data_IF_118615580700
#
_entry.id   IF_118615580700
#
_cell.length_a   1.000
_cell.length_b   1.000
_cell.length_c   1.000
_cell.angle_alpha   90.00
_cell.angle_beta   90.00
_cell.angle_gamma   90.00
#
_symmetry.space_group_name_H-M   'P 1'
#
loop_
_entity.id
_entity.type
_entity.pdbx_description
1 polymer ?
#
# COMPACT_ATOMS: atom_id res chain seq x y z
N UNK A 1 -38.20 -0.01 3.03
CA UNK A 1 -36.67 -1.51 2.68
C UNK A 1 -37.02 -1.63 5.01
N UNK A 2 -37.75 -2.13 5.78
CA UNK A 2 -38.47 -3.25 5.35
C UNK A 2 -37.27 -4.63 5.52
N UNK A 3 -36.67 -5.09 7.20
CA UNK A 3 -37.27 -6.19 7.36
C UNK A 3 -36.56 -6.35 8.67
N UNK A 4 -37.24 -6.71 9.75
CA UNK A 4 -37.98 -7.57 10.52
C UNK A 4 -37.25 -8.68 11.16
N UNK A 5 -37.81 -9.44 12.71
CA UNK A 5 -37.30 -10.56 13.07
C UNK A 5 -37.38 -10.66 14.81
N UNK A 6 -37.94 -10.39 15.88
CA UNK A 6 -39.23 -11.80 15.70
C UNK A 6 -38.39 -12.24 16.50
N UNK A 7 -39.39 -12.25 18.18
CA UNK A 7 -39.19 -13.57 18.84
C UNK A 7 -40.64 -13.01 20.17
N UNK A 8 -41.31 -13.78 20.18
CA UNK A 8 -42.29 -14.16 21.02
C UNK A 8 -42.40 -15.55 21.70
N UNK A 9 -42.62 -15.37 23.16
CA UNK A 9 -43.43 -17.07 24.16
C UNK A 9 -42.79 -16.08 25.25
N UNK A 10 -44.01 -16.29 26.36
CA UNK A 10 -44.96 -17.21 26.20
C UNK A 10 -46.09 -16.44 27.49
N UNK A 11 -47.17 -16.67 27.39
CA UNK A 11 -48.10 -16.93 28.30
C UNK A 11 -47.88 -17.24 29.42
N UNK A 12 -47.96 -17.67 30.67
CA UNK A 12 -48.73 -18.54 31.94
C UNK A 12 -49.73 -17.59 32.70
N UNK A 13 -50.75 -17.71 32.91
CA UNK A 13 -51.84 -17.82 33.20
C UNK A 13 -52.05 -18.78 34.12
N UNK A 14 -52.01 -18.56 35.76
CA UNK A 14 -53.01 -19.51 36.35
C UNK A 14 -53.61 -18.59 37.65
N UNK A 15 -55.08 -18.79 37.79
CA UNK A 15 -55.99 -19.60 38.43
C UNK A 15 -54.92 -19.04 40.03
N UNK A 16 -55.57 -18.68 41.27
CA UNK A 16 -56.09 -19.13 42.29
C UNK A 16 -56.58 -18.22 42.97
N UNK A 17 -58.08 -18.53 42.95
CA UNK A 17 -59.48 -18.30 43.95
C UNK A 17 -59.12 -17.84 45.06
N UNK A 18 -59.16 -16.85 45.98
CA UNK A 18 -59.45 -16.36 47.27
C UNK A 18 -60.88 -16.96 47.83
N UNK A 19 -60.90 -18.17 47.86
CA UNK A 19 -62.33 -18.87 49.00
C UNK A 19 -61.99 -18.12 50.16
N UNK A 20 -63.06 -17.04 50.40
CA UNK A 20 -63.27 -16.46 52.14
C UNK A 20 -63.91 -18.30 52.75
N UNK A 21 -62.60 -18.80 53.24
CA UNK A 21 -62.72 -19.59 54.49
C UNK A 21 -62.04 -18.66 55.75
N UNK A 22 -63.24 -19.08 56.90
CA UNK A 22 -63.46 -18.35 58.42
C UNK A 22 -61.96 -18.88 58.90
N UNK A 23 -61.26 -18.08 59.03
CA UNK A 23 -60.47 -17.98 60.72
C UNK A 23 -60.74 -17.00 61.92
N UNK A 24 -61.74 -17.16 63.03
CA UNK A 24 -61.65 -16.67 63.72
C UNK A 24 -60.47 -16.57 64.63
N UNK A 25 -59.81 -15.33 64.81
CA UNK A 25 -58.82 -15.11 65.96
C UNK A 25 -58.16 -13.52 65.73
N UNK A 26 -58.73 -13.00 67.00
CA UNK A 26 -58.73 -11.49 66.84
C UNK A 26 -57.09 -11.46 67.29
N UNK A 27 -56.27 -11.08 66.18
CA UNK A 27 -55.10 -9.97 66.40
C UNK A 27 -55.08 -8.34 66.50
N UNK A 28 -54.38 -8.50 67.46
CA UNK A 28 -54.58 -6.63 68.07
C UNK A 28 -53.79 -6.17 66.81
N UNK A 29 -55.17 -5.37 66.22
CA UNK A 29 -54.51 -4.33 64.86
C UNK A 29 -52.82 -3.23 65.20
N UNK A 30 -52.39 -3.82 66.36
CA UNK A 30 -50.84 -3.15 66.73
C UNK A 30 -50.10 -4.04 66.01
N UNK A 31 -50.11 -5.58 66.16
CA UNK A 31 -49.31 -6.61 65.45
C UNK A 31 -49.30 -5.84 64.00
N UNK A 32 -50.36 -6.56 63.40
CA UNK A 32 -50.31 -6.85 62.10
C UNK A 32 -49.55 -4.77 61.06
N UNK A 33 -49.95 -3.71 62.07
CA UNK A 33 -49.25 -2.59 61.88
C UNK A 33 -47.97 -2.60 62.04
N UNK A 34 -47.17 -3.31 62.98
CA UNK A 34 -45.95 -3.07 63.14
C UNK A 34 -45.32 -4.63 62.45
N UNK A 35 -45.91 -5.83 61.80
CA UNK A 35 -45.37 -6.20 60.83
C UNK A 35 -45.43 -5.65 59.10
N UNK A 36 -46.11 -5.01 59.17
CA UNK A 36 -46.06 -3.88 57.59
C UNK A 36 -44.88 -3.08 57.77
N UNK A 37 -44.72 -1.96 59.22
CA UNK A 37 -44.34 -1.28 59.45
C UNK A 37 -42.41 -2.41 58.90
N UNK A 38 -42.36 -2.90 59.82
CA UNK A 38 -41.01 -3.75 59.75
C UNK A 38 -40.78 -4.42 58.68
N UNK A 39 -41.46 -4.86 57.56
CA UNK A 39 -41.34 -5.57 55.91
C UNK A 39 -40.72 -4.40 55.28
N UNK A 40 -41.82 -2.70 55.03
CA UNK A 40 -41.27 -1.45 54.48
C UNK A 40 -40.14 -1.42 54.96
N UNK A 41 -39.65 -1.02 56.42
CA UNK A 41 -38.38 -0.91 56.73
C UNK A 41 -37.40 -2.19 55.94
N UNK A 42 -37.59 -3.35 56.03
CA UNK A 42 -36.78 -3.93 55.35
C UNK A 42 -36.42 -3.89 54.21
N UNK A 43 -37.67 -3.95 53.06
CA UNK A 43 -37.58 -3.29 52.06
C UNK A 43 -37.09 -2.58 51.27
N UNK A 44 -37.00 -1.30 52.21
CA UNK A 44 -35.79 -0.01 52.22
C UNK A 44 -34.86 -0.39 52.51
N UNK A 45 -34.44 -1.16 53.34
CA UNK A 45 -32.91 -1.33 53.92
C UNK A 45 -32.06 -2.45 52.97
N UNK A 46 -32.98 -3.11 52.38
CA UNK A 46 -32.42 -4.32 51.43
C UNK A 46 -32.40 -3.91 49.78
N UNK A 47 -33.82 -2.48 49.63
CA UNK A 47 -33.20 -1.88 48.30
C UNK A 47 -32.44 -1.14 48.42
N UNK A 48 -31.98 -0.18 49.32
CA UNK A 48 -30.64 0.37 49.81
C UNK A 48 -29.38 -0.13 49.77
N UNK A 49 -29.51 -1.59 50.18
CA UNK A 49 -28.51 -2.09 50.42
C UNK A 49 -27.91 -2.66 48.68
N UNK A 50 -28.88 -2.71 48.25
CA UNK A 50 -28.49 -3.50 46.49
C UNK A 50 -28.29 -2.14 45.52
N UNK A 51 -28.80 -1.29 46.04
CA UNK A 51 -28.70 0.36 45.28
C UNK A 51 -27.19 0.31 45.40
N UNK A 52 -26.57 0.73 46.89
CA UNK A 52 -25.26 0.67 47.24
C UNK A 52 -24.16 -0.35 46.67
N UNK A 53 -24.50 -1.79 46.58
CA UNK A 53 -23.59 -2.32 45.69
C UNK A 53 -23.81 -2.31 44.42
N UNK A 54 -24.90 -1.57 43.94
CA UNK A 54 -24.89 -1.62 42.52
C UNK A 54 -23.95 -0.30 41.99
N UNK A 55 -24.43 0.49 42.48
CA UNK A 55 -23.28 1.91 42.95
C UNK A 55 -21.64 1.43 43.13
N UNK A 56 -21.64 0.37 43.84
CA UNK A 56 -19.86 -0.05 43.82
C UNK A 56 -19.31 -0.87 42.56
N UNK A 57 -20.47 -1.16 42.42
CA UNK A 57 -19.98 -2.54 41.19
C UNK A 57 -19.73 -1.35 39.98
N UNK A 58 -20.89 -0.56 39.55
CA UNK A 58 -20.47 0.29 38.46
C UNK A 58 -19.49 1.54 38.58
N UNK A 59 -18.98 1.78 39.76
CA UNK A 59 -17.79 2.53 40.40
C UNK A 59 -15.98 1.66 39.69
N UNK A 60 -16.21 0.40 40.21
CA UNK A 60 -15.36 -0.12 40.35
C UNK A 60 -15.03 -0.60 38.76
N UNK A 61 -15.93 -1.06 37.64
CA UNK A 61 -16.52 -0.68 36.29
C UNK A 61 -15.40 0.32 35.95
N UNK A 62 -15.91 0.88 35.80
CA UNK A 62 -15.69 2.64 35.32
C UNK A 62 -13.93 2.53 35.67
N UNK A 63 -13.86 2.43 36.76
CA UNK A 63 -12.67 2.32 37.59
C UNK A 63 -11.50 1.29 36.65
N UNK A 64 -11.97 0.48 36.53
CA UNK A 64 -11.15 -0.63 35.47
C UNK A 64 -11.55 -0.33 34.00
N UNK A 65 -12.27 0.35 33.53
CA UNK A 65 -12.28 1.12 32.04
C UNK A 65 -11.31 2.17 31.89
N UNK A 66 -10.96 3.04 33.05
CA UNK A 66 -10.08 4.18 32.69
C UNK A 66 -8.47 3.43 33.58
N UNK A 67 -8.38 2.80 33.81
CA UNK A 67 -7.11 1.86 33.79
C UNK A 67 -6.98 1.48 32.77
N UNK A 68 -8.08 0.91 31.67
CA UNK A 68 -7.59 0.26 30.64
C UNK A 68 -7.30 1.18 29.25
N UNK A 69 -8.02 2.32 29.77
CA UNK A 69 -7.76 3.37 28.75
C UNK A 69 -6.70 3.98 28.97
N UNK A 70 -5.98 4.61 30.09
CA UNK A 70 -4.48 4.83 30.50
C UNK A 70 -3.60 3.97 30.00
N UNK A 71 -3.79 2.51 30.02
CA UNK A 71 -2.85 1.91 29.41
C UNK A 71 -2.79 1.50 28.15
N UNK A 72 -3.68 1.67 27.66
CA UNK A 72 -4.44 2.30 26.00
C UNK A 72 -3.17 2.95 25.68
N UNK A 73 -3.28 4.31 26.13
CA UNK A 73 -2.77 5.48 25.94
C UNK A 73 -1.15 5.25 25.92
N UNK A 74 -1.11 4.93 27.03
CA UNK A 74 0.88 4.71 27.66
C UNK A 74 1.25 3.95 26.46
N UNK A 75 0.86 2.62 26.10
CA UNK A 75 1.23 2.03 25.23
C UNK A 75 1.00 2.31 24.06
N UNK A 76 0.12 3.59 23.47
CA UNK A 76 0.23 3.83 22.17
C UNK A 76 0.97 4.81 21.74
N UNK A 77 1.84 5.72 23.20
CA UNK A 77 2.30 6.64 23.22
C UNK A 77 4.09 5.81 22.70
N UNK A 78 4.34 4.40 23.53
CA UNK A 78 5.55 4.07 23.09
C UNK A 78 5.57 3.35 21.93
N UNK A 79 4.78 3.05 21.55
CA UNK A 79 4.47 2.51 20.23
C UNK A 79 4.38 3.19 18.80
N UNK A 80 4.41 4.52 19.45
CA UNK A 80 4.82 6.09 18.33
C UNK A 80 6.28 6.13 18.40
N UNK A 81 6.68 6.43 19.92
CA UNK A 81 7.99 6.63 20.00
C UNK A 81 9.37 5.31 19.23
N UNK A 82 8.58 4.57 19.66
CA UNK A 82 9.04 2.66 18.60
C UNK A 82 9.34 3.13 16.89
N UNK A 83 7.99 3.73 16.82
CA UNK A 83 7.66 3.87 15.40
C UNK A 83 8.61 4.84 15.03
N UNK A 84 8.93 6.10 15.15
CA UNK A 84 9.62 7.18 15.14
C UNK A 84 11.23 7.09 14.79
N UNK A 85 11.69 5.90 16.37
CA UNK A 85 13.03 5.72 15.96
C UNK A 85 13.34 4.49 14.79
N UNK A 86 12.63 3.82 14.39
CA UNK A 86 12.70 2.97 13.40
C UNK A 86 12.70 3.48 12.19
N UNK A 87 11.67 4.57 11.70
CA UNK A 87 12.01 5.59 10.73
C UNK A 87 13.21 6.24 10.48
N UNK A 88 13.93 6.74 11.74
CA UNK A 88 15.50 7.59 12.40
C UNK A 88 16.13 6.51 11.58
N UNK A 89 16.32 5.57 11.80
CA UNK A 89 17.37 4.09 11.66
C UNK A 89 17.34 3.56 10.16
N UNK A 90 15.91 3.66 9.93
CA UNK A 90 15.97 3.55 8.06
C UNK A 90 15.91 4.55 7.34
N UNK A 91 16.25 5.63 7.59
CA UNK A 91 16.58 7.13 7.22
C UNK A 91 18.24 7.37 7.13
N UNK A 92 18.72 6.95 8.39
CA UNK A 92 20.32 6.78 8.14
C UNK A 92 20.59 6.01 7.45
N UNK A 93 20.49 4.64 7.35
CA UNK A 93 20.65 3.68 6.51
C UNK A 93 20.54 3.96 4.93
N UNK A 94 19.21 4.48 4.96
CA UNK A 94 19.58 5.29 3.35
C UNK A 94 20.47 6.37 3.05
N UNK A 95 20.75 7.15 4.10
CA UNK A 95 21.68 7.86 3.85
C UNK A 95 23.14 7.85 3.66
N UNK A 96 23.79 6.93 4.40
CA UNK A 96 24.76 6.45 4.40
C UNK A 96 24.83 5.37 3.22
N UNK A 97 24.01 4.72 2.56
CA UNK A 97 24.23 3.95 1.43
C UNK A 97 24.20 4.94 -0.05
N UNK A 98 23.23 6.28 0.21
CA UNK A 98 23.83 7.41 -0.83
C UNK A 98 24.57 8.38 -0.59
N UNK A 99 25.41 8.35 0.47
CA UNK A 99 26.87 8.88 0.68
C UNK A 99 27.92 8.12 0.29
N UNK A 100 27.95 6.97 0.39
CA UNK A 100 28.64 5.81 0.06
C UNK A 100 28.62 5.85 -1.88
N UNK A 101 27.42 5.62 -2.16
CA UNK A 101 27.32 5.60 -3.91
C UNK A 101 27.98 7.24 -4.32
N UNK A 102 27.57 8.17 -3.50
CA UNK A 102 28.35 9.93 -4.01
C UNK A 102 29.08 9.54 -4.03
N UNK A 103 30.02 9.40 -2.84
CA UNK A 103 31.62 8.65 -2.56
C UNK A 103 32.46 8.33 -3.41
N UNK A 104 31.57 7.15 -3.92
CA UNK A 104 32.15 6.36 -5.22
C UNK A 104 32.12 7.07 -6.58
N UNK A 105 31.01 7.75 -6.44
CA UNK A 105 30.78 8.41 -8.18
C UNK A 105 31.66 9.91 -8.46
N UNK A 106 31.98 10.47 -7.36
CA UNK A 106 33.00 12.12 -7.21
C UNK A 106 34.17 10.90 -7.65
N UNK A 107 34.70 10.16 -6.83
CA UNK A 107 36.00 9.33 -6.88
C UNK A 107 35.92 9.29 -8.28
N UNK A 108 34.98 8.70 -9.08
CA UNK A 108 35.15 8.18 -10.31
C UNK A 108 35.29 9.69 -11.57
N UNK A 109 34.47 10.42 -10.93
CA UNK A 109 34.05 11.49 -11.61
C UNK A 109 35.71 12.52 -11.80
N UNK A 110 35.93 12.45 -10.21
CA UNK A 110 37.22 13.26 -10.16
C UNK A 110 38.76 12.68 -11.09
N UNK A 111 38.74 10.89 -11.02
CA UNK A 111 39.27 10.35 -11.97
C UNK A 111 39.35 10.89 -13.73
N UNK A 112 38.01 10.98 -14.12
CA UNK A 112 37.26 11.54 -15.41
C UNK A 112 37.99 12.67 -15.61
N UNK A 113 38.24 13.54 -14.74
CA UNK A 113 37.99 14.96 -14.60
C UNK A 113 39.75 15.14 -15.13
N UNK A 114 40.43 14.63 -14.56
CA UNK A 114 42.10 14.41 -14.31
C UNK A 114 42.60 14.08 -15.40
N UNK A 115 41.69 13.02 -16.02
CA UNK A 115 42.22 12.18 -17.64
C UNK A 115 41.96 12.88 -18.90
N UNK A 116 40.84 13.81 -18.37
CA UNK A 116 39.88 15.08 -19.60
C UNK A 116 41.39 16.18 -19.52
N UNK A 117 41.73 16.36 -18.28
CA UNK A 117 43.13 17.82 -18.20
C UNK A 117 44.16 17.24 -19.01
N UNK A 118 44.87 16.09 -18.28
CA UNK A 118 46.16 14.94 -19.52
C UNK A 118 45.71 15.24 -20.86
N UNK A 119 44.40 14.86 -21.31
CA UNK A 119 44.45 14.43 -22.61
C UNK A 119 43.87 15.78 -23.54
N UNK A 120 43.89 17.16 -22.51
CA UNK A 120 44.45 18.16 -23.13
C UNK A 120 45.30 19.14 -22.98
N UNK A 121 45.70 18.61 -22.33
CA UNK A 121 47.12 19.19 -22.54
C UNK A 121 48.49 18.31 -23.36
N UNK A 122 48.05 17.02 -23.96
CA UNK A 122 48.79 15.98 -24.60
C UNK A 122 47.90 16.35 -26.26
N UNK A 123 48.66 16.94 -27.47
CA UNK A 123 47.76 16.91 -28.61
C UNK A 123 47.43 15.44 -29.33
N UNK A 124 47.33 14.22 -28.30
CA UNK A 124 47.26 12.84 -28.49
C UNK A 124 45.54 12.41 -28.09
N UNK A 125 44.38 13.64 -29.11
CA UNK A 125 43.41 13.39 -28.98
C UNK A 125 42.62 11.70 -29.38
N UNK A 126 43.43 11.34 -30.63
CA UNK A 126 43.31 9.51 -31.12
C UNK A 126 43.45 8.72 -29.56
N UNK A 127 44.59 9.13 -28.79
CA UNK A 127 44.34 7.79 -27.69
C UNK A 127 43.17 8.42 -26.65
N UNK A 128 43.07 9.54 -26.50
CA UNK A 128 41.94 9.34 -25.54
C UNK A 128 40.73 8.72 -25.99
N UNK A 129 40.37 9.24 -27.67
CA UNK A 129 39.10 8.56 -28.11
C UNK A 129 39.24 7.42 -28.32
N UNK A 130 39.95 6.58 -28.36
CA UNK A 130 40.35 5.06 -28.35
C UNK A 130 40.25 4.71 -26.89
N UNK A 131 40.75 4.95 -25.79
CA UNK A 131 40.08 4.98 -24.48
C UNK A 131 38.64 4.69 -24.02
N UNK A 132 38.59 6.11 -24.58
CA UNK A 132 36.64 5.96 -24.23
C UNK A 132 35.84 5.07 -25.22
N UNK A 133 36.40 4.90 -26.63
CA UNK A 133 35.64 3.69 -27.07
C UNK A 133 35.68 2.57 -26.42
N UNK A 134 37.14 1.82 -26.21
CA UNK A 134 37.39 0.54 -25.40
C UNK A 134 36.46 1.08 -23.94
N UNK A 135 36.21 1.70 -23.01
CA UNK A 135 35.59 1.89 -22.09
C UNK A 135 34.02 1.40 -21.84
N UNK A 136 33.61 2.15 -23.52
CA UNK A 136 31.83 2.32 -23.78
C UNK A 136 32.11 1.27 -24.40
N UNK A 137 32.77 -0.05 -24.89
CA UNK A 137 32.77 -1.51 -25.61
C UNK A 137 32.61 -2.25 -24.14
N UNK A 138 33.66 -1.96 -23.20
CA UNK A 138 33.62 -2.73 -22.03
C UNK A 138 32.06 -2.12 -20.72
N UNK A 139 31.83 -1.36 -21.11
CA UNK A 139 30.01 -0.90 -20.52
C UNK A 139 29.15 -1.98 -21.47
N UNK A 140 28.79 -1.36 -22.69
CA UNK A 140 28.00 -2.11 -23.66
C UNK A 140 28.18 -3.96 -23.47
N UNK A 141 29.18 -4.41 -23.16
CA UNK A 141 29.54 -6.09 -22.78
C UNK A 141 28.35 -6.18 -21.28
N UNK A 142 29.00 -5.74 -20.86
CA UNK A 142 28.56 -5.44 -19.30
C UNK A 142 27.06 -5.33 -19.17
N UNK A 143 26.58 -4.64 -19.63
CA UNK A 143 24.92 -4.50 -20.28
C UNK A 143 24.87 -5.47 -20.40
N UNK A 144 24.83 -6.17 -21.50
CA UNK A 144 24.85 -7.23 -23.04
C UNK A 144 24.77 -8.50 -21.70
N UNK A 145 25.36 -8.64 -20.74
CA UNK A 145 25.24 -9.72 -19.90
C UNK A 145 24.80 -10.04 -18.75
N UNK A 146 24.43 -8.53 -18.35
CA UNK A 146 23.02 -8.60 -17.59
C UNK A 146 21.38 -8.71 -18.21
N UNK A 147 21.98 -8.01 -19.24
CA UNK A 147 20.37 -8.43 -20.07
C UNK A 147 20.25 -10.02 -20.53
N UNK A 148 21.20 -10.75 -20.84
CA UNK A 148 20.92 -12.23 -20.87
C UNK A 148 20.63 -12.84 -19.57
N UNK A 149 21.37 -12.56 -18.65
CA UNK A 149 20.74 -12.43 -17.19
C UNK A 149 19.35 -12.43 -16.78
N UNK A 150 19.17 -11.63 -16.74
CA UNK A 150 17.86 -10.80 -17.08
C UNK A 150 16.53 -12.08 -17.44
N UNK A 151 17.03 -12.21 -18.81
CA UNK A 151 16.35 -12.71 -20.31
C UNK A 151 15.99 -14.01 -19.43
N UNK A 152 17.36 -14.97 -19.03
CA UNK A 152 17.21 -16.05 -18.64
C UNK A 152 16.61 -16.34 -17.26
N UNK A 153 16.34 -15.27 -16.11
CA UNK A 153 15.74 -15.22 -15.25
C UNK A 153 14.02 -15.70 -15.74
N UNK A 154 13.80 -14.64 -16.61
CA UNK A 154 12.35 -14.62 -16.68
C UNK A 154 12.03 -15.92 -17.66
N UNK A 155 13.18 -16.64 -18.67
CA UNK A 155 12.70 -17.64 -18.90
C UNK A 155 12.71 -18.76 -18.30
N UNK A 156 13.32 -18.89 -16.54
CA UNK A 156 12.97 -19.90 -15.29
C UNK A 156 11.55 -19.48 -14.96
N UNK A 157 11.09 -18.13 -15.15
CA UNK A 157 9.77 -17.74 -14.40
C UNK A 157 8.72 -18.50 -15.13
N UNK A 158 9.17 -18.24 -16.18
CA UNK A 158 8.27 -18.99 -17.54
C UNK A 158 7.90 -20.48 -17.63
N UNK A 159 9.07 -21.22 -17.37
CA UNK A 159 9.06 -22.39 -17.13
C UNK A 159 8.35 -22.85 -16.03
N UNK A 160 8.57 -22.32 -14.67
CA UNK A 160 7.76 -22.20 -13.35
C UNK A 160 6.51 -21.83 -13.45
N UNK A 161 5.87 -21.15 -14.15
CA UNK A 161 4.76 -20.83 -14.44
C UNK A 161 3.74 -21.85 -15.02
N UNK A 162 4.39 -21.94 -16.01
CA UNK A 162 3.88 -23.39 -17.20
C UNK A 162 3.89 -24.44 -16.51
N UNK A 163 4.90 -24.98 -15.74
CA UNK A 163 4.27 -26.09 -14.75
C UNK A 163 3.79 -25.97 -13.66
N UNK A 164 3.80 -25.16 -13.13
CA UNK A 164 2.78 -24.65 -12.05
C UNK A 164 0.79 -24.81 -12.74
N UNK A 165 1.03 -24.26 -13.89
CA UNK A 165 -0.64 -24.10 -14.45
C UNK A 165 -0.76 -25.34 -14.71
N UNK A 166 -0.01 -26.15 -14.73
CA UNK A 166 0.10 -27.59 -15.70
C UNK A 166 -0.55 -29.11 -14.47
N UNK A 167 0.78 -28.74 -13.22
CA UNK A 167 -0.11 -29.16 -11.91
C UNK A 167 -1.04 -28.89 -11.47
N UNK A 168 -1.37 -27.74 -11.49
CA UNK A 168 -3.14 -27.22 -10.89
C UNK A 168 -3.86 -28.21 -11.48
N UNK A 169 -3.49 -28.28 -13.01
CA UNK A 169 -4.69 -28.77 -13.72
C UNK A 169 -5.10 -29.95 -13.54
N UNK A 170 -3.83 -30.72 -13.45
CA UNK A 170 -3.49 -32.11 -13.43
C UNK A 170 -4.08 -32.65 -11.76
N UNK A 171 -4.05 -31.61 -10.52
CA UNK A 171 -4.32 -31.92 -9.31
C UNK A 171 -5.66 -31.87 -9.13
N UNK A 172 -6.48 -30.83 -9.82
CA UNK A 172 -7.84 -30.88 -9.64
C UNK A 172 -8.67 -31.73 -10.26
N UNK A 173 -8.21 -32.51 -11.58
CA UNK A 173 -8.99 -33.31 -12.09
C UNK A 173 -9.26 -34.80 -10.98
N UNK A 174 -8.33 -34.85 -10.47
CA UNK A 174 -8.84 -36.38 -9.52
C UNK A 174 -9.40 -35.87 -8.64
N UNK A 175 -9.11 -34.76 -7.93
CA UNK A 175 -9.82 -34.11 -6.96
C UNK A 175 -11.95 -33.75 -7.09
N UNK A 176 -11.84 -33.39 -8.43
CA UNK A 176 -12.99 -33.18 -8.78
C UNK A 176 -13.72 -34.31 -9.08
N UNK A 177 -13.11 -35.19 -9.58
CA UNK A 177 -13.63 -37.15 -9.61
C UNK A 177 -14.18 -37.46 -8.13
N UNK A 178 -13.26 -37.21 -7.08
CA UNK A 178 -13.52 -38.27 -5.60
C UNK A 178 -14.71 -37.48 -5.03
N UNK A 179 -14.78 -35.58 -4.98
CA UNK A 179 -15.38 -34.77 -4.78
C UNK A 179 -16.93 -35.01 -4.94
N UNK A 180 -17.26 -35.55 -6.94
CA UNK A 180 -18.24 -35.68 -6.95
C UNK A 180 -19.01 -37.21 -6.61
N UNK A 181 -18.20 -38.05 -6.72
CA UNK A 181 -18.83 -39.63 -5.77
C UNK A 181 -19.17 -39.23 -4.85
N UNK A 182 -18.73 -38.04 -4.17
CA UNK A 182 -19.42 -37.88 -2.00
C UNK A 182 -20.42 -36.89 -2.32
N UNK A 183 -21.28 -36.26 -3.03
CA UNK A 183 -22.15 -35.32 -3.42
C UNK A 183 -23.28 -35.98 -2.85
N UNK A 184 -23.72 -36.94 -2.72
CA UNK A 184 -24.47 -37.79 -2.25
C UNK A 184 -24.63 -37.08 -0.68
N UNK A 185 -23.72 -36.66 0.07
CA UNK A 185 -24.17 -35.93 1.35
C UNK A 185 -23.98 -34.73 1.30
N UNK A 186 -24.65 -34.26 2.49
CA UNK A 186 -24.59 -32.28 2.21
C UNK A 186 -23.16 -32.24 2.65
N UNK A 187 -22.35 -32.80 3.10
CA UNK A 187 -21.21 -32.05 3.50
C UNK A 187 -20.21 -32.23 2.40
N UNK A 188 -20.41 -33.61 0.99
CA UNK A 188 -19.87 -33.59 0.25
C UNK A 188 -20.21 -32.07 -0.99
N UNK A 189 -21.16 -32.01 -0.94
CA UNK A 189 -22.08 -31.33 -1.46
C UNK A 189 -21.45 -30.09 -1.61
N UNK A 190 -21.20 -29.61 0.09
CA UNK A 190 -20.26 -28.54 0.43
C UNK A 190 -19.07 -28.11 -0.33
N UNK A 191 -18.27 -29.59 0.04
CA UNK A 191 -16.90 -29.63 -0.33
C UNK A 191 -17.10 -29.08 -1.73
N UNK A 192 -17.94 -29.91 -2.86
CA UNK A 192 -17.36 -29.63 -4.29
C UNK A 192 -18.27 -28.61 -4.32
N UNK A 193 -19.02 -27.40 -3.50
CA UNK A 193 -19.15 -25.78 -4.28
C UNK A 193 -17.64 -25.38 -3.92
N UNK A 194 -17.73 -25.62 -2.77
CA UNK A 194 -16.29 -24.72 -2.35
C UNK A 194 -15.21 -25.02 -3.14
N UNK A 195 -14.52 -26.17 -3.84
CA UNK A 195 -13.91 -26.68 -4.67
C UNK A 195 -14.10 -26.01 -6.13
N UNK A 196 -15.48 -26.14 -6.68
CA UNK A 196 -15.43 -25.20 -7.60
C UNK A 196 -15.34 -23.75 -7.60
N UNK A 197 -15.15 -23.17 -6.30
CA UNK A 197 -15.05 -21.83 -6.57
C UNK A 197 -13.49 -21.65 -6.46
N UNK A 198 -12.86 -22.42 -5.72
CA UNK A 198 -11.44 -22.32 -5.36
C UNK A 198 -10.92 -22.56 -7.07
N UNK A 199 -11.27 -23.52 -7.59
CA UNK A 199 -10.97 -23.83 -9.00
C UNK A 199 -10.34 -22.61 -9.62
N UNK A 200 -12.03 -22.03 -9.97
CA UNK A 200 -12.27 -20.75 -10.74
C UNK A 200 -11.38 -19.66 -10.16
N UNK A 201 -11.19 -19.62 -8.98
CA UNK A 201 -10.46 -18.28 -8.64
C UNK A 201 -9.31 -18.00 -8.91
N UNK A 202 -8.56 -19.84 -8.65
CA UNK A 202 -7.34 -20.10 -9.10
C UNK A 202 -6.69 -19.59 -10.72
N UNK A 203 -7.45 -19.95 -11.82
CA UNK A 203 -8.27 -20.20 -13.01
C UNK A 203 -8.05 -18.22 -13.65
N UNK A 204 -8.84 -18.07 -12.80
CA UNK A 204 -9.48 -16.17 -12.81
C UNK A 204 -8.03 -15.69 -12.63
N UNK A 205 -7.03 -16.21 -11.69
CA UNK A 205 -5.93 -15.73 -11.00
C UNK A 205 -4.43 -15.82 -12.10
N UNK A 206 -4.37 -16.61 -12.73
CA UNK A 206 -3.75 -17.30 -13.80
C UNK A 206 -3.93 -16.50 -14.87
N UNK A 207 -5.20 -16.05 -15.64
CA UNK A 207 -5.57 -15.60 -16.20
C UNK A 207 -4.94 -13.71 -16.22
N UNK A 208 -5.36 -13.43 -15.05
CA UNK A 208 -4.92 -11.94 -14.95
C UNK A 208 -3.62 -11.80 -14.75
N UNK A 209 -2.61 -12.32 -14.24
CA UNK A 209 -0.98 -12.72 -14.10
C UNK A 209 -0.74 -13.22 -15.65
N UNK A 210 -1.39 -13.42 -16.33
CA UNK A 210 -0.97 -13.10 -17.69
C UNK A 210 -1.56 -12.19 -19.17
N UNK A 211 -2.63 -11.73 -18.51
CA UNK A 211 -3.14 -10.43 -19.00
C UNK A 211 -2.29 -8.98 -18.51
N UNK A 212 -1.98 -9.18 -17.61
CA UNK A 212 -1.07 -8.13 -16.63
C UNK A 212 0.23 -8.26 -17.38
N UNK A 213 0.84 -9.20 -17.79
CA UNK A 213 2.05 -9.67 -18.35
C UNK A 213 2.48 -8.51 -20.00
N UNK A 214 0.61 -9.07 -20.48
CA UNK A 214 0.54 -8.32 -22.15
C UNK A 214 -0.10 -6.68 -21.89
N UNK A 215 -0.27 -6.23 -20.85
CA UNK A 215 -0.49 -4.55 -20.38
C UNK A 215 0.83 -3.92 -19.82
N UNK A 216 1.74 -4.72 -19.09
CA UNK A 216 3.25 -3.89 -19.07
C UNK A 216 4.08 -4.00 -19.87
N UNK A 217 3.70 -4.94 -21.05
CA UNK A 217 4.69 -4.89 -22.55
C UNK A 217 4.26 -3.53 -23.45
N UNK A 218 2.93 -3.18 -23.45
CA UNK A 218 2.14 -2.08 -24.21
C UNK A 218 2.89 -1.17 -23.31
N UNK A 219 2.71 -1.15 -22.01
CA UNK A 219 3.43 0.11 -21.08
C UNK A 219 4.43 0.26 -21.46
N UNK A 220 5.48 -0.55 -21.74
CA UNK A 220 6.75 -0.55 -22.48
C UNK A 220 7.09 0.23 -23.89
N UNK A 221 6.04 0.00 -24.67
CA UNK A 221 5.81 0.39 -25.69
C UNK A 221 5.23 1.49 -26.02
N UNK A 222 4.33 1.99 -24.81
CA UNK A 222 4.04 3.19 -24.98
C UNK A 222 4.74 4.15 -24.18
N UNK A 223 5.42 3.67 -23.50
CA UNK A 223 6.57 4.54 -23.04
C UNK A 223 8.12 5.18 -23.81
N UNK A 224 8.58 3.81 -24.27
CA UNK A 224 9.44 4.35 -25.91
C UNK A 224 8.39 5.21 -27.26
N UNK A 225 7.57 5.45 -26.88
CA UNK A 225 6.72 6.51 -27.88
C UNK A 225 6.57 7.43 -27.83
N UNK A 226 6.37 7.75 -25.97
CA UNK A 226 6.06 8.83 -25.67
C UNK A 226 7.83 9.64 -25.78
N UNK A 227 8.66 8.84 -25.56
CA UNK A 227 10.35 8.89 -25.61
C UNK A 227 10.52 9.78 -26.96
N UNK A 228 10.42 8.93 -28.34
CA UNK A 228 10.23 9.15 -29.61
C UNK A 228 9.84 10.59 -29.94
N UNK A 229 8.53 10.66 -29.19
CA UNK A 229 7.91 12.02 -29.57
C UNK A 229 8.22 13.43 -28.53
N UNK A 230 9.26 13.12 -27.69
CA UNK A 230 9.77 14.04 -27.42
C UNK A 230 11.03 14.33 -27.67
N UNK A 231 12.24 13.17 -27.83
CA UNK A 231 13.73 13.63 -29.02
C UNK A 231 12.76 14.95 -30.39
N UNK A 232 12.14 13.93 -30.44
CA UNK A 232 11.16 14.47 -32.13
C UNK A 232 10.92 16.33 -31.79
N UNK A 233 9.80 16.57 -30.71
CA UNK A 233 9.98 18.08 -30.44
C UNK A 233 11.39 18.67 -30.13
N UNK A 234 11.68 18.05 -29.59
CA UNK A 234 13.23 18.75 -29.29
C UNK A 234 13.83 19.10 -30.09
N UNK A 235 14.15 18.24 -31.00
CA UNK A 235 14.75 18.64 -32.42
C UNK A 235 13.65 19.50 -32.87
N UNK A 236 12.63 19.94 -33.02
CA UNK A 236 12.15 20.87 -33.88
C UNK A 236 12.60 22.38 -33.04
N UNK A 237 12.25 22.30 -31.88
CA UNK A 237 12.62 23.57 -30.79
C UNK A 237 14.13 23.93 -31.10
N UNK A 238 14.74 22.79 -31.34
CA UNK A 238 16.01 23.82 -31.27
C UNK A 238 16.20 24.10 -33.06
N UNK A 239 15.56 23.61 -33.68
CA UNK A 239 15.52 23.92 -35.40
C UNK A 239 14.80 25.25 -35.27
N UNK A 240 13.87 25.34 -34.90
CA UNK A 240 13.32 27.26 -34.52
C UNK A 240 14.32 27.65 -33.76
N UNK A 241 15.25 27.70 -33.11
CA UNK A 241 15.95 28.55 -32.34
C UNK A 241 16.96 28.72 -33.06
N UNK A 242 17.16 27.89 -33.64
CA UNK A 242 19.07 27.78 -34.51
C UNK A 242 18.51 28.99 -35.82
N UNK A 243 17.48 28.73 -36.38
CA UNK A 243 16.86 29.89 -37.62
C UNK A 243 16.78 31.47 -36.76
N UNK A 244 15.92 31.22 -35.63
CA UNK A 244 15.84 32.50 -34.85
C UNK A 244 17.32 33.38 -35.01
N UNK A 245 18.06 32.42 -34.71
CA UNK A 245 19.67 32.61 -34.27
C UNK A 245 20.49 33.22 -35.45
N UNK A 246 19.85 32.66 -36.30
CA UNK A 246 20.37 33.09 -37.78
C UNK A 246 19.88 34.22 -38.34
N UNK A 247 18.75 34.64 -37.65
CA UNK A 247 18.10 35.68 -38.49
C UNK A 247 18.64 36.90 -37.39
N UNK A 248 18.88 37.10 -36.10
CA UNK A 248 19.25 37.95 -35.13
C UNK A 248 20.20 38.20 -35.63
N UNK A 249 21.75 37.30 -35.97
CA UNK A 249 23.40 37.57 -36.25
C UNK A 249 23.05 38.10 -37.40
N UNK A 250 22.11 38.20 -38.81
CA UNK A 250 22.18 38.46 -40.07
C UNK A 250 21.50 39.96 -39.72
N UNK A 251 20.64 40.02 -38.88
CA UNK A 251 19.83 41.22 -38.53
C UNK A 251 21.25 42.30 -37.91
N UNK A 252 22.16 41.67 -36.39
CA UNK A 252 22.96 41.94 -36.30
C UNK A 252 24.14 42.68 -37.08
N UNK A 253 24.84 41.61 -38.35
CA UNK A 253 25.47 42.12 -39.09
C UNK A 253 25.04 43.56 -40.43
N UNK A 254 23.71 43.55 -41.02
CA UNK A 254 23.06 44.58 -41.11
C UNK A 254 23.02 45.81 -40.50
N UNK A 255 22.65 45.57 -39.21
CA UNK A 255 23.29 46.90 -38.45
C UNK A 255 24.61 47.34 -38.46
N UNK A 256 25.33 46.59 -38.01
CA UNK A 256 26.79 47.28 -37.77
C UNK A 256 27.06 47.67 -39.35
N UNK A 257 26.81 46.75 -40.59
CA UNK A 257 27.05 47.53 -42.09
C UNK A 257 26.58 48.98 -42.17
N UNK A 258 25.26 49.01 -41.67
CA UNK A 258 24.84 50.06 -41.87
C UNK A 258 24.80 51.88 -40.93
N UNK A 259 25.72 51.04 -39.50
CA UNK A 259 25.97 52.12 -38.87
C UNK A 259 27.88 52.32 -39.51
N UNK A 260 28.32 51.51 -39.79
CA UNK A 260 29.15 51.86 -40.31
C UNK A 260 29.52 52.81 -42.05
N UNK A 261 28.52 52.58 -42.59
CA UNK A 261 28.14 53.05 -44.06
C UNK A 261 27.56 54.68 -43.33
N UNK A 262 27.15 55.17 -42.29
CA UNK A 262 26.45 56.30 -42.00
C UNK A 262 27.67 56.71 -41.11
N UNK A 263 28.66 56.83 -41.24
CA UNK A 263 29.86 57.31 -40.19
C UNK A 263 30.63 57.44 -41.31
N UNK A 264 30.78 56.80 -42.27
CA UNK A 264 31.63 56.93 -43.58
C UNK A 264 30.84 58.28 -44.40
N UNK A 265 29.52 58.28 -44.46
CA UNK A 265 28.87 59.63 -45.44
C UNK A 265 28.99 60.87 -44.24
N UNK A 266 29.02 60.94 -43.09
CA UNK A 266 29.01 61.84 -41.93
C UNK A 266 30.57 62.56 -42.34
N UNK A 267 31.92 61.76 -42.56
CA UNK A 267 33.08 62.28 -42.49
C UNK A 267 33.66 62.51 -44.24
N UNK A 268 32.47 62.29 -45.03
CA UNK A 268 33.07 62.95 -46.56
C UNK A 268 31.45 64.07 -46.72
N UNK A 269 30.93 64.80 -46.17
CA UNK A 269 30.66 66.21 -46.18
C UNK A 269 31.26 67.30 -45.48
#
# INVERSE_FOLDING_TARGET
LSVSGGGQCEKLSSENGFHLEKFGSTRPRSTAFNEFVNCKNRDFFTGNATRATALEYDAQDSKQKLLRQLKGVKDSGLREKLHLHERYVKCLRKFQRVHHVTKQKTAVADKKERYLKIAKSSGDDTRFIVHLIKEAIGYVQKQYDETDKVHSENMAIQRELKWTTQTLHRVFSPIDEVLFEEVDDRRGECAYKLFGRLHTNCMNSMETIEQNGVISRLNVELVDLIEVGKQHQFAQQLHRIRKDLEIVSKDSEDLVHASFVGYAQELYV
#
